data_IF_001283187610
#
_entry.id   IF_001283187610
#
_cell.length_a   1.000
_cell.length_b   1.000
_cell.length_c   1.000
_cell.angle_alpha   90.00
_cell.angle_beta   90.00
_cell.angle_gamma   90.00
#
_symmetry.space_group_name_H-M   'P 1'
#
loop_
_entity.id
_entity.type
_entity.pdbx_description
1 polymer ?
#
# COMPACT_ATOMS: atom_id res chain seq x y z
N UNK A 1 12.10 25.17 1.42
CA UNK A 1 10.85 25.31 0.27
C UNK A 1 10.64 23.96 -0.07
N UNK A 2 9.55 23.50 0.27
CA UNK A 2 8.59 21.73 0.28
C UNK A 2 7.83 22.30 -0.77
N UNK A 3 8.76 21.14 -2.06
CA UNK A 3 7.84 21.06 -3.15
C UNK A 3 6.30 20.00 -3.15
N UNK A 4 5.84 21.27 -4.20
CA UNK A 4 4.31 20.35 -3.96
C UNK A 4 4.34 19.00 -5.00
N UNK A 5 4.53 17.84 -4.19
CA UNK A 5 4.21 16.48 -4.99
C UNK A 5 3.67 16.44 -5.85
N UNK A 6 3.51 16.07 -7.22
CA UNK A 6 2.04 15.74 -8.01
C UNK A 6 1.82 14.04 -7.61
N UNK A 7 0.48 13.82 -7.43
CA UNK A 7 0.26 12.26 -6.96
C UNK A 7 0.38 11.36 -8.99
N UNK A 8 1.04 10.96 -8.25
CA UNK A 8 1.40 9.70 -9.13
C UNK A 8 0.67 8.52 -9.23
N UNK A 9 -0.51 7.95 -9.32
CA UNK A 9 -1.07 7.02 -8.87
C UNK A 9 -0.39 5.78 -10.08
N UNK A 10 0.20 4.80 -9.60
CA UNK A 10 1.21 3.46 -10.47
C UNK A 10 0.10 2.38 -10.44
N UNK A 11 -0.71 2.00 -11.06
CA UNK A 11 -1.50 0.77 -11.20
C UNK A 11 -0.76 -0.50 -11.73
N UNK A 12 0.08 -1.37 -10.48
CA UNK A 12 1.09 -2.18 -10.91
C UNK A 12 -0.06 -3.51 -11.76
N UNK A 13 0.41 -4.41 -13.06
CA UNK A 13 -0.53 -4.91 -13.80
C UNK A 13 0.23 -6.34 -13.85
N UNK A 14 -0.85 -7.20 -13.89
CA UNK A 14 -0.86 -8.91 -13.84
C UNK A 14 0.59 -9.88 -14.07
N UNK A 15 0.52 -11.24 -13.59
CA UNK A 15 1.07 -11.81 -14.16
C UNK A 15 0.29 -13.21 -14.17
N UNK A 16 -0.59 -13.72 -15.14
CA UNK A 16 -0.73 -14.92 -15.60
C UNK A 16 0.18 -16.23 -15.83
N UNK A 17 0.01 -16.58 -14.31
CA UNK A 17 0.71 -18.14 -14.08
C UNK A 17 0.48 -19.26 -15.31
N UNK A 18 0.96 -19.15 -16.16
CA UNK A 18 1.03 -20.47 -16.84
C UNK A 18 1.87 -21.87 -15.92
N UNK A 19 1.27 -22.83 -15.87
CA UNK A 19 2.06 -24.04 -14.61
C UNK A 19 2.77 -24.64 -15.77
N UNK A 20 3.75 -25.47 -14.80
CA UNK A 20 4.43 -26.69 -15.47
C UNK A 20 5.48 -27.49 -14.17
N UNK A 21 5.10 -28.35 -13.28
CA UNK A 21 5.88 -28.81 -12.20
C UNK A 21 7.15 -28.82 -12.77
N UNK A 22 7.85 -29.04 -11.36
CA UNK A 22 8.66 -29.39 -11.21
C UNK A 22 9.33 -29.61 -9.19
N UNK A 23 9.44 -30.51 -8.62
CA UNK A 23 9.51 -31.01 -7.32
C UNK A 23 10.83 -30.24 -6.92
N UNK A 24 10.72 -29.63 -5.73
CA UNK A 24 11.77 -29.72 -4.92
C UNK A 24 11.40 -28.53 -3.08
N UNK A 25 11.77 -29.71 -2.11
CA UNK A 25 11.98 -28.61 -0.71
C UNK A 25 13.26 -28.86 -0.39
N UNK A 26 13.76 -28.25 0.73
CA UNK A 26 13.06 -27.07 1.50
C UNK A 26 13.70 -25.68 1.78
N UNK A 27 13.14 -25.15 2.28
CA UNK A 27 13.23 -24.26 3.58
C UNK A 27 13.71 -22.48 3.26
N UNK A 28 12.70 -21.41 3.68
CA UNK A 28 13.38 -20.47 3.61
C UNK A 28 12.07 -19.39 4.60
N UNK A 29 11.93 -18.73 5.47
CA UNK A 29 10.97 -17.82 6.31
C UNK A 29 9.76 -17.05 5.23
N UNK A 30 8.85 -17.93 5.12
CA UNK A 30 7.35 -17.31 3.98
C UNK A 30 6.80 -16.30 5.05
N UNK A 31 7.08 -14.92 4.09
CA UNK A 31 6.57 -14.01 4.59
C UNK A 31 5.44 -14.10 3.38
N UNK A 32 4.49 -15.26 4.13
CA UNK A 32 3.20 -15.60 3.38
C UNK A 32 1.94 -14.47 3.50
N UNK A 33 1.83 -13.48 2.62
CA UNK A 33 0.79 -12.67 2.57
C UNK A 33 0.18 -12.30 0.86
N UNK A 34 0.46 -13.74 0.37
CA UNK A 34 0.37 -13.24 -0.89
C UNK A 34 -0.71 -14.77 -1.60
N UNK A 35 -1.96 -14.37 -1.28
CA UNK A 35 -3.21 -14.64 -1.98
C UNK A 35 -4.43 -15.24 -1.25
N UNK A 36 -5.43 -14.28 -0.63
CA UNK A 36 -6.31 -14.00 -0.37
C UNK A 36 -7.56 -13.39 -1.79
N UNK A 37 -6.85 -13.21 -2.93
CA UNK A 37 -8.05 -13.11 -4.05
C UNK A 37 -7.26 -14.93 -4.54
N UNK A 38 -8.45 -15.82 -5.06
CA UNK A 38 -7.94 -16.60 -5.75
C UNK A 38 -7.64 -16.13 -7.16
N UNK A 39 -8.76 -16.58 -8.35
CA UNK A 39 -9.04 -15.87 -9.75
C UNK A 39 -9.25 -14.80 -9.59
N UNK A 40 -9.51 -14.09 -8.53
CA UNK A 40 -9.85 -12.59 -8.60
C UNK A 40 -8.65 -11.64 -8.89
N UNK A 41 -9.01 -10.38 -9.63
CA UNK A 41 -8.20 -9.43 -9.90
C UNK A 41 -8.47 -8.56 -7.91
N UNK A 42 -7.15 -7.95 -7.65
CA UNK A 42 -6.69 -7.37 -6.22
C UNK A 42 -6.12 -6.28 -6.75
N UNK A 43 -6.86 -4.86 -6.34
CA UNK A 43 -6.13 -3.74 -6.28
C UNK A 43 -5.85 -3.42 -4.51
N UNK A 44 -4.73 -2.77 -5.02
CA UNK A 44 -3.72 -1.90 -3.89
C UNK A 44 -3.70 -0.35 -4.30
N UNK A 45 -3.88 0.55 -2.92
CA UNK A 45 -3.58 2.06 -3.32
C UNK A 45 -2.83 2.14 -2.69
N UNK A 46 -1.96 3.24 -3.10
CA UNK A 46 -0.69 3.66 -2.25
C UNK A 46 -0.44 4.93 -2.56
N UNK A 47 0.00 5.78 -2.17
CA UNK A 47 0.80 7.33 -2.09
C UNK A 47 2.27 7.21 -1.79
N UNK A 48 3.17 7.41 -3.42
CA UNK A 48 4.18 7.60 -3.35
C UNK A 48 5.03 8.69 -2.68
N UNK A 49 6.03 8.65 -2.50
CA UNK A 49 6.83 9.67 -2.31
C UNK A 49 7.74 10.03 -3.47
N UNK A 50 7.92 11.65 -3.30
CA UNK A 50 8.63 12.45 -4.58
C UNK A 50 10.03 11.46 -4.78
N UNK A 51 10.51 11.60 -5.26
CA UNK A 51 11.65 10.48 -6.08
C UNK A 51 13.28 10.91 -5.07
N UNK A 52 13.14 11.99 -4.44
CA UNK A 52 14.23 12.09 -3.72
C UNK A 52 14.35 11.60 -2.13
N UNK A 53 13.03 12.18 -1.77
CA UNK A 53 12.51 11.17 -0.58
C UNK A 53 12.67 9.94 -0.68
N UNK A 54 11.95 9.07 -1.43
CA UNK A 54 11.84 7.78 -2.17
C UNK A 54 13.27 7.23 -2.17
N UNK A 55 14.46 7.70 -2.68
CA UNK A 55 15.98 7.29 -2.77
C UNK A 55 16.40 7.38 -1.12
N UNK A 56 16.28 8.47 -0.79
CA UNK A 56 16.50 8.29 0.66
C UNK A 56 16.28 7.28 1.65
N UNK A 57 14.83 7.00 1.33
CA UNK A 57 14.20 5.78 2.50
C UNK A 57 14.82 4.53 1.88
N UNK A 58 14.62 4.14 0.41
CA UNK A 58 15.12 3.65 -0.01
C UNK A 58 16.49 2.72 0.50
N UNK A 59 17.53 3.70 0.17
CA UNK A 59 19.00 3.49 0.80
C UNK A 59 18.74 3.27 2.51
N UNK A 60 17.79 3.72 3.46
CA UNK A 60 17.75 3.24 4.50
C UNK A 60 17.50 1.98 5.07
N UNK A 61 16.36 1.63 3.82
CA UNK A 61 16.09 0.24 4.37
C UNK A 61 16.75 -0.92 3.59
N UNK A 62 17.28 -0.46 2.73
CA UNK A 62 19.15 -1.42 2.41
C UNK A 62 20.24 -1.73 3.47
N UNK A 63 20.13 -0.11 4.05
CA UNK A 63 21.13 -0.52 4.95
C UNK A 63 20.95 -1.32 6.21
N UNK A 64 19.33 -1.47 6.70
CA UNK A 64 19.02 -2.21 7.85
C UNK A 64 18.63 -3.50 6.88
N UNK A 65 19.25 -3.76 5.93
CA UNK A 65 19.29 -5.28 5.00
C UNK A 65 17.72 -5.59 4.72
N UNK A 66 17.34 -5.12 4.43
CA UNK A 66 15.57 -4.88 3.57
C UNK A 66 15.57 -5.56 2.39
N UNK A 67 15.44 -6.94 2.02
CA UNK A 67 16.07 -7.55 0.37
C UNK A 67 14.82 -6.86 -0.34
N UNK A 68 13.73 -6.25 -0.03
CA UNK A 68 12.86 -6.01 -0.66
C UNK A 68 12.80 -4.16 -1.07
N UNK A 69 14.13 -4.13 -0.32
CA UNK A 69 14.50 -2.10 -0.84
C UNK A 69 14.32 -2.07 -2.07
N UNK A 70 15.59 -2.69 -2.63
CA UNK A 70 15.49 -1.98 -4.53
C UNK A 70 13.84 -2.55 -5.16
N UNK A 71 13.34 -3.34 -4.75
CA UNK A 71 11.97 -3.53 -5.52
C UNK A 71 10.57 -3.22 -5.19
N UNK A 72 10.51 -2.25 -4.26
CA UNK A 72 9.17 -1.93 -4.00
C UNK A 72 9.50 -0.60 -2.70
N UNK A 73 9.59 0.72 -3.89
CA UNK A 73 9.73 1.96 -3.41
C UNK A 73 8.73 2.07 -2.40
N UNK A 74 9.60 2.53 -1.43
CA UNK A 74 8.81 3.51 -0.21
C UNK A 74 7.60 4.48 -0.80
N UNK A 75 6.54 3.81 0.15
CA UNK A 75 5.04 4.42 0.37
C UNK A 75 4.28 4.07 1.28
N UNK A 76 3.22 5.14 1.04
CA UNK A 76 1.86 5.01 2.54
C UNK A 76 1.21 4.44 1.56
N UNK A 77 0.32 2.66 2.19
CA UNK A 77 -0.80 2.28 2.25
C UNK A 77 -2.02 2.87 1.82
N UNK A 78 -2.76 3.02 1.37
CA UNK A 78 -4.00 3.91 1.78
C UNK A 78 -5.24 2.48 1.36
N UNK A 79 -5.10 1.42 0.69
CA UNK A 79 -5.44 -0.22 0.49
C UNK A 79 -4.95 -0.93 0.34
N UNK A 80 -4.86 -1.93 1.08
CA UNK A 80 -4.26 -2.99 1.28
C UNK A 80 -5.19 -3.90 0.05
N UNK A 81 -4.44 -5.29 -0.32
CA UNK A 81 -4.90 -5.87 -1.39
C UNK A 81 -6.46 -6.28 -1.53
N UNK A 82 -6.98 -5.79 -1.92
CA UNK A 82 -8.63 -5.73 -1.75
C UNK A 82 -9.26 -6.63 -3.02
N UNK A 83 -9.88 -7.61 -3.21
CA UNK A 83 -10.89 -8.03 -4.45
C UNK A 83 -11.52 -6.91 -4.59
N UNK A 84 -11.29 -6.92 -6.32
CA UNK A 84 -12.24 -5.57 -7.34
C UNK A 84 -12.83 -7.06 -8.23
N UNK A 85 -14.31 -6.66 -8.49
CA UNK A 85 -15.05 -7.54 -8.82
C UNK A 85 -15.41 -6.99 -10.39
N UNK A 86 -15.15 -6.28 -9.94
CA UNK A 86 -15.05 -5.03 -11.20
C UNK A 86 -14.03 -3.87 -11.50
N UNK A 87 -13.19 -4.24 -12.48
CA UNK A 87 -11.89 -3.68 -12.51
C UNK A 87 -12.29 -2.36 -12.81
N UNK A 88 -13.16 -1.92 -14.32
CA UNK A 88 -13.40 -0.87 -14.43
C UNK A 88 -13.88 0.51 -13.73
N UNK A 89 -14.72 0.07 -12.72
CA UNK A 89 -15.74 0.45 -11.75
C UNK A 89 -14.80 1.04 -11.28
N UNK A 90 -13.61 -0.08 -10.31
CA UNK A 90 -12.84 0.00 -9.46
C UNK A 90 -11.78 1.26 -9.67
N UNK A 91 -11.37 1.39 -10.97
CA UNK A 91 -10.50 2.55 -11.45
C UNK A 91 -10.90 3.78 -11.63
N UNK A 92 -12.21 3.70 -12.03
CA UNK A 92 -12.88 5.03 -11.88
C UNK A 92 -13.24 5.78 -10.44
N UNK A 93 -13.82 4.62 -9.33
CA UNK A 93 -13.75 5.08 -8.57
C UNK A 93 -12.36 6.01 -7.49
N UNK A 94 -11.43 5.07 -7.67
CA UNK A 94 -10.61 5.54 -7.31
C UNK A 94 -9.76 6.92 -8.04
N UNK A 95 -9.98 7.34 -9.73
CA UNK A 95 -9.72 8.02 -10.39
C UNK A 95 -10.93 9.57 -9.43
N UNK A 96 -11.95 9.15 -9.37
CA UNK A 96 -13.12 9.38 -8.60
C UNK A 96 -12.46 10.47 -7.74
N UNK A 97 -12.07 9.33 -6.48
CA UNK A 97 -11.83 10.07 -4.99
C UNK A 97 -10.40 10.71 -5.07
N UNK A 98 -9.89 10.51 -6.22
CA UNK A 98 -8.68 11.06 -5.92
C UNK A 98 -8.60 12.58 -7.12
N UNK A 99 -9.81 12.75 -7.76
CA UNK A 99 -10.04 14.15 -8.13
C UNK A 99 -10.53 15.20 -7.81
N UNK A 100 -11.46 14.55 -6.25
CA UNK A 100 -12.36 15.44 -5.70
C UNK A 100 -11.60 16.00 -4.15
N UNK A 101 -10.04 14.66 -3.96
CA UNK A 101 -9.12 15.41 -2.41
C UNK A 101 -8.40 16.78 -2.69
N UNK A 102 -8.35 17.27 -1.99
CA UNK A 102 -7.59 18.54 -1.99
C UNK A 102 -6.10 18.39 -1.68
N UNK A 103 -4.93 18.87 -2.48
CA UNK A 103 -3.83 18.88 -1.76
C UNK A 103 -3.34 18.74 -0.44
N UNK A 104 -2.95 18.30 0.15
CA UNK A 104 -2.57 18.19 1.81
C UNK A 104 -0.79 18.05 1.78
N UNK A 105 -0.26 18.35 2.96
CA UNK A 105 1.42 18.06 3.37
C UNK A 105 0.86 16.92 4.21
N UNK A 106 2.46 16.04 4.05
CA UNK A 106 2.78 14.99 4.82
C UNK A 106 4.03 15.58 5.59
N UNK A 107 3.90 14.92 6.79
CA UNK A 107 5.08 15.31 7.25
C UNK A 107 5.81 13.50 8.09
N UNK A 108 6.65 13.26 7.56
CA UNK A 108 6.83 11.87 9.14
C UNK A 108 8.21 12.22 9.87
N UNK A 109 7.67 11.72 10.79
CA UNK A 109 8.93 11.75 12.03
C UNK A 109 8.52 10.77 13.02
N UNK A 110 9.78 10.07 13.11
CA UNK A 110 9.31 9.09 14.01
C UNK A 110 9.54 7.84 13.18
N UNK A 111 9.94 6.56 14.25
CA UNK A 111 9.67 5.09 13.79
C UNK A 111 8.15 4.33 14.66
N UNK A 112 7.85 3.44 14.32
CA UNK A 112 7.03 2.52 15.05
C UNK A 112 6.87 1.40 14.73
N UNK A 113 6.52 0.01 15.37
CA UNK A 113 6.69 -1.32 15.41
C UNK A 113 5.72 -1.84 15.35
N UNK A 114 5.25 -3.44 14.78
CA UNK A 114 4.27 -3.90 15.04
C UNK A 114 4.40 -5.05 15.96
N UNK A 115 5.73 -5.06 16.44
CA UNK A 115 5.99 -6.18 17.86
C UNK A 115 5.12 -6.21 18.65
N UNK A 116 5.17 -7.33 19.24
CA UNK A 116 5.28 -8.33 18.98
C UNK A 116 4.55 -9.05 17.90
N UNK A 117 3.36 -8.62 17.42
CA UNK A 117 2.57 -9.10 16.33
C UNK A 117 3.18 -9.34 14.69
N UNK A 118 4.44 -9.02 14.22
CA UNK A 118 4.82 -8.45 13.00
C UNK A 118 6.31 -8.16 13.46
N UNK A 119 7.34 -8.43 12.41
CA UNK A 119 8.20 -7.70 12.32
C UNK A 119 8.74 -6.63 11.34
N UNK A 120 7.31 -6.36 11.67
CA UNK A 120 7.66 -4.94 10.71
C UNK A 120 8.05 -3.39 11.80
N UNK A 121 8.50 -2.76 10.86
CA UNK A 121 9.23 -1.30 11.59
C UNK A 121 8.82 -0.30 10.24
N UNK A 122 7.68 1.25 11.18
CA UNK A 122 7.20 1.65 9.79
C UNK A 122 7.73 3.42 10.32
N UNK A 123 7.72 4.29 9.52
CA UNK A 123 7.83 5.64 9.89
C UNK A 123 6.09 6.02 9.89
N UNK A 124 6.66 6.86 11.15
CA UNK A 124 4.95 7.48 11.39
C UNK A 124 4.96 8.54 10.56
N UNK A 125 3.62 9.00 10.44
CA UNK A 125 2.83 9.92 9.76
C UNK A 125 2.88 11.42 10.68
N UNK A 126 3.22 12.12 11.03
CA UNK A 126 3.09 13.10 11.96
C UNK A 126 1.85 14.44 11.60
N UNK A 127 2.16 14.53 10.55
CA UNK A 127 0.92 15.50 9.83
C UNK A 127 0.85 15.08 8.19
N UNK A 128 -0.90 15.03 8.57
CA UNK A 128 -1.29 14.23 7.01
C UNK A 128 -2.54 13.39 7.12
N UNK A 129 -2.08 12.76 8.38
CA UNK A 129 -2.76 11.52 9.27
C UNK A 129 -4.45 11.15 8.57
N UNK A 130 -4.65 12.55 9.12
CA UNK A 130 -6.06 12.63 8.90
C UNK A 130 -6.96 12.27 7.52
N UNK A 131 -6.07 13.30 7.08
CA UNK A 131 -6.30 13.08 5.79
C UNK A 131 -6.32 11.91 4.81
N UNK A 132 -4.73 11.17 5.31
CA UNK A 132 -4.96 9.71 4.69
C UNK A 132 -6.04 8.74 5.19
N UNK A 133 -6.35 9.28 6.55
CA UNK A 133 -7.81 7.86 6.80
C UNK A 133 -9.30 8.37 6.11
N UNK A 134 -9.29 9.82 5.77
CA UNK A 134 -10.36 10.17 5.20
C UNK A 134 -10.12 10.43 3.69
N UNK A 135 -9.22 10.36 3.14
CA UNK A 135 -8.83 9.03 1.76
C UNK A 135 -9.09 7.60 1.57
N UNK A 136 -8.49 7.15 2.49
CA UNK A 136 -9.18 5.69 2.99
C UNK A 136 -10.65 5.20 3.33
N UNK A 137 -11.36 6.10 4.20
CA UNK A 137 -12.57 5.82 4.10
C UNK A 137 -13.48 6.00 2.68
N UNK A 138 -12.88 7.30 2.42
CA UNK A 138 -13.45 7.57 0.96
C UNK A 138 -13.31 6.20 -0.17
N UNK A 139 -12.15 5.77 -0.63
CA UNK A 139 -11.67 4.83 -0.98
C UNK A 139 -11.85 2.83 -0.98
N UNK A 140 -12.89 2.89 0.41
CA UNK A 140 -13.47 2.05 0.99
C UNK A 140 -15.27 2.33 0.37
N UNK A 141 -15.14 3.23 -0.38
CA UNK A 141 -16.72 3.00 -0.88
C UNK A 141 -17.22 2.39 -1.82
N UNK A 142 -18.10 2.18 -2.11
CA UNK A 142 -18.52 1.87 -3.48
C UNK A 142 -18.10 0.13 -3.78
N UNK A 143 -17.11 0.03 -5.14
CA UNK A 143 -17.29 -0.82 -5.68
C UNK A 143 -15.70 -1.67 -4.88
N UNK A 144 -15.11 -1.09 -3.93
CA UNK A 144 -13.84 -1.45 -2.91
C UNK A 144 -14.75 -1.55 -1.12
N UNK A 145 -15.83 -1.50 -1.40
CA UNK A 145 -16.60 -1.59 0.16
C UNK A 145 -16.77 -2.81 0.52
N UNK A 146 -16.30 -3.01 1.93
CA UNK A 146 -16.30 -4.42 2.58
C UNK A 146 -16.85 -4.34 3.83
N UNK A 147 -17.47 -5.15 4.03
CA UNK A 147 -18.15 -5.53 5.37
C UNK A 147 -16.97 -6.31 6.11
N UNK A 148 -16.54 -4.99 7.25
CA UNK A 148 -15.64 -5.31 8.02
C UNK A 148 -15.75 -6.36 9.17
N UNK A 149 -15.57 -7.51 9.87
CA UNK A 149 -15.96 -8.36 10.60
C UNK A 149 -15.82 -7.64 12.46
N UNK A 150 -15.26 -6.57 12.07
CA UNK A 150 -14.97 -5.85 13.46
C UNK A 150 -15.48 -4.45 13.06
N UNK A 151 -16.00 -3.80 13.71
CA UNK A 151 -16.20 -2.28 14.43
C UNK A 151 -14.80 -1.54 14.47
N UNK A 152 -14.50 -0.25 13.80
CA UNK A 152 -13.33 0.49 13.60
C UNK A 152 -13.85 1.71 14.55
N UNK A 153 -14.29 0.84 15.91
CA UNK A 153 -14.68 2.07 17.09
C UNK A 153 -12.76 2.32 18.00
N UNK A 154 -12.75 3.84 17.07
CA UNK A 154 -11.63 4.83 17.56
C UNK A 154 -11.34 4.74 19.01
N UNK A 155 -10.27 4.36 19.60
CA UNK A 155 -9.83 4.49 21.40
C UNK A 155 -8.47 6.03 20.98
#
# INVERSE_FOLDING_TARGET
MCAAGKLSVQVGSRSRGAGRDTDARPGTGAHQSASACGDNLCVGVILGFPREVAQELQQWRASFGDPMAEVIPAHITLVTTTPAQDWEATLEHVRDVARRQAPFRITISGTGSFRPVSPVVFLKVADGFEECVGLHEQLQTGPLERDLPFPTTRT
#
